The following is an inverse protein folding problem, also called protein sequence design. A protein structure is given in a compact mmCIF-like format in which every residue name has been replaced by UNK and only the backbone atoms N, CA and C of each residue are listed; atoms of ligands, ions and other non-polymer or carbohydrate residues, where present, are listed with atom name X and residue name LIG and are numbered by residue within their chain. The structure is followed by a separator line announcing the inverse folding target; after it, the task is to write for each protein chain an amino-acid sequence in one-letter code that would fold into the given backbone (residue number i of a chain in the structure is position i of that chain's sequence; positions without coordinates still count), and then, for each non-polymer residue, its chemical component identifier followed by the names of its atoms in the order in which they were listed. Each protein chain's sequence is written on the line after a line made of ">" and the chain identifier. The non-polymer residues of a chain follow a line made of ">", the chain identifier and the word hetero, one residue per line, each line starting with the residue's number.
data_IF_696247341534
#
_entry.id   IF_696247341534
#
_cell.length_a   1.000
_cell.length_b   1.000
_cell.length_c   1.000
_cell.angle_alpha   90.00
_cell.angle_beta   90.00
_cell.angle_gamma   90.00
#
_symmetry.space_group_name_H-M   'P 1'
#
loop_
_entity.id
_entity.type
_entity.pdbx_description
1 polymer ?
#
# COMPACT_ATOMS: atom_id res chain seq x y z
N UNK A 1 33.90 -7.61 -26.04
CA UNK A 1 33.28 -7.56 -25.18
C UNK A 1 32.07 -6.92 -24.91
N UNK A 2 31.13 -7.37 -24.11
CA UNK A 2 29.95 -6.03 -24.17
C UNK A 2 29.91 -6.07 -23.57
N UNK A 3 29.40 -4.04 -23.85
CA UNK A 3 29.39 -3.15 -23.26
C UNK A 3 27.63 -2.87 -23.02
N UNK A 4 27.70 -2.44 -21.48
CA UNK A 4 26.56 -1.93 -21.01
C UNK A 4 26.96 -0.43 -20.29
N UNK A 5 25.73 0.15 -20.71
CA UNK A 5 25.18 1.95 -19.97
C UNK A 5 25.94 1.83 -18.76
N UNK A 6 24.55 1.15 -18.68
CA UNK A 6 23.99 1.39 -16.40
C UNK A 6 24.40 -0.67 -16.40
N UNK A 7 24.78 -0.68 -14.81
CA UNK A 7 24.64 -1.73 -14.39
C UNK A 7 23.49 -1.87 -12.99
N UNK A 8 23.05 -2.55 -13.15
CA UNK A 8 21.72 -2.94 -11.75
C UNK A 8 21.78 -3.71 -10.96
N UNK A 9 22.21 -3.34 -9.43
CA UNK A 9 22.48 -4.24 -8.61
C UNK A 9 21.10 -5.09 -7.78
N UNK A 10 20.42 -5.55 -7.95
CA UNK A 10 19.43 -6.50 -7.55
C UNK A 10 17.57 -6.57 -8.58
N UNK A 11 17.54 -7.81 -9.06
CA UNK A 11 16.59 -8.07 -9.64
C UNK A 11 14.88 -7.81 -8.94
N UNK A 12 14.93 -7.22 -7.58
CA UNK A 12 13.80 -6.79 -7.49
C UNK A 12 12.57 -5.89 -8.31
N UNK A 13 11.56 -5.73 -7.73
CA UNK A 13 10.70 -4.56 -8.29
C UNK A 13 11.18 -3.14 -8.76
N UNK A 14 11.73 -2.58 -8.00
CA UNK A 14 12.51 -1.21 -8.44
C UNK A 14 13.80 -1.51 -9.39
N UNK A 15 14.71 -2.65 -9.21
CA UNK A 15 15.32 -2.90 -10.22
C UNK A 15 14.96 -3.23 -11.46
N UNK A 16 13.89 -3.98 -11.81
CA UNK A 16 13.51 -4.27 -12.90
C UNK A 16 12.50 -2.94 -13.65
N UNK A 17 11.76 -2.20 -12.65
CA UNK A 17 11.53 -1.00 -13.10
C UNK A 17 12.47 -0.07 -13.56
N UNK A 18 13.73 0.11 -12.78
CA UNK A 18 14.92 1.30 -13.34
C UNK A 18 15.55 0.93 -14.53
N UNK A 19 15.81 -1.03 -14.71
CA UNK A 19 16.30 -1.25 -16.42
C UNK A 19 15.20 -0.89 -17.24
N UNK A 20 13.97 -1.09 -17.27
CA UNK A 20 12.74 -0.71 -18.05
C UNK A 20 12.92 0.43 -18.51
N UNK A 21 12.80 1.28 -17.51
CA UNK A 21 12.91 2.89 -17.34
C UNK A 21 14.15 3.50 -18.52
N UNK A 22 15.67 2.77 -18.03
CA UNK A 22 16.72 3.06 -19.00
C UNK A 22 16.53 2.75 -20.74
N UNK A 23 16.50 1.10 -20.40
CA UNK A 23 15.83 0.60 -22.20
C UNK A 23 15.29 1.46 -22.61
N UNK A 24 14.03 2.65 -22.21
CA UNK A 24 13.23 3.08 -22.75
C UNK A 24 14.03 4.45 -23.85
N UNK A 25 14.91 4.98 -22.81
CA UNK A 25 16.14 5.76 -23.35
C UNK A 25 17.24 4.77 -24.43
N UNK A 26 16.84 3.87 -24.41
CA UNK A 26 18.05 2.79 -25.36
C UNK A 26 19.52 2.90 -24.94
N UNK A 27 19.14 2.79 -23.45
CA UNK A 27 20.38 2.44 -22.71
C UNK A 27 20.53 1.03 -22.60
N UNK A 28 21.84 0.09 -22.57
CA UNK A 28 21.97 -1.05 -22.51
C UNK A 28 22.05 -0.92 -21.37
N UNK A 29 21.32 -1.94 -20.28
CA UNK A 29 21.54 -2.44 -19.19
C UNK A 29 22.15 -3.96 -18.51
N UNK A 30 22.48 -3.82 -17.87
CA UNK A 30 23.16 -5.22 -17.04
C UNK A 30 22.07 -5.23 -15.34
N UNK A 31 21.42 -6.37 -15.59
CA UNK A 31 20.95 -6.98 -13.73
C UNK A 31 21.81 -7.83 -13.39
N UNK A 32 22.38 -7.60 -12.37
CA UNK A 32 23.16 -8.50 -10.96
C UNK A 32 22.01 -8.60 -9.85
N UNK A 33 21.96 -10.33 -9.71
CA UNK A 33 21.12 -10.63 -8.53
C UNK A 33 22.02 -11.40 -8.06
N UNK A 34 22.12 -11.92 -6.81
CA UNK A 34 22.40 -12.54 -5.81
C UNK A 34 21.61 -14.11 -5.86
N UNK A 35 19.88 -13.67 -5.92
CA UNK A 35 19.46 -15.08 -6.37
C UNK A 35 19.40 -15.36 -7.76
N UNK A 36 18.83 -17.04 -7.56
CA UNK A 36 18.76 -17.22 -9.54
C UNK A 36 17.49 -17.14 -10.14
N UNK A 37 17.07 -16.52 -9.36
CA UNK A 37 15.27 -15.87 -9.81
C UNK A 37 15.41 -14.63 -9.64
N UNK A 38 14.49 -13.71 -10.74
CA UNK A 38 13.71 -12.17 -10.47
C UNK A 38 12.88 -12.36 -9.45
N UNK A 39 12.44 -11.09 -9.14
CA UNK A 39 11.34 -10.73 -8.10
C UNK A 39 11.64 -10.14 -7.19
N UNK A 40 13.20 -10.87 -5.98
CA UNK A 40 13.22 -10.09 -5.06
C UNK A 40 12.04 -10.83 -3.69
N UNK A 41 11.70 -9.65 -2.85
CA UNK A 41 10.65 -10.23 -1.67
C UNK A 41 8.84 -10.43 -2.72
N UNK A 42 8.65 -10.25 -3.60
CA UNK A 42 7.97 -10.29 -4.34
C UNK A 42 7.44 -11.88 -5.47
N UNK A 43 8.84 -12.71 -4.54
CA UNK A 43 8.90 -13.97 -5.46
C UNK A 43 7.70 -15.15 -4.68
N UNK A 44 7.80 -16.21 -5.63
CA UNK A 44 6.51 -17.16 -5.00
C UNK A 44 7.19 -18.34 -5.10
N UNK A 45 7.32 -19.41 -4.28
CA UNK A 45 7.85 -20.43 -4.48
C UNK A 45 6.66 -21.48 -4.31
N UNK A 46 7.10 -22.74 -5.17
CA UNK A 46 5.50 -23.65 -5.50
C UNK A 46 6.45 -24.72 -4.68
N UNK A 47 5.94 -25.13 -3.70
CA UNK A 47 6.13 -26.29 -2.45
C UNK A 47 4.94 -26.99 -2.15
N UNK A 48 5.32 -28.79 -2.79
CA UNK A 48 4.35 -29.64 -2.24
C UNK A 48 2.60 -29.61 -2.99
N UNK A 49 2.76 -28.32 -4.32
CA UNK A 49 0.93 -28.37 -4.72
C UNK A 49 0.72 -26.55 -4.08
N UNK A 50 1.47 -26.54 -2.97
CA UNK A 50 1.50 -24.77 -2.72
C UNK A 50 1.92 -23.72 -3.15
N UNK A 51 1.28 -22.91 -3.46
CA UNK A 51 1.68 -21.66 -3.96
C UNK A 51 2.45 -20.58 -2.53
N UNK A 52 3.44 -20.32 -2.35
CA UNK A 52 3.90 -19.53 -1.40
C UNK A 52 4.24 -18.32 -1.20
N UNK A 53 3.81 -17.39 -1.65
CA UNK A 53 4.52 -16.09 -1.48
C UNK A 53 5.73 -15.83 -0.48
N UNK A 54 6.48 -15.07 -0.66
CA UNK A 54 7.78 -14.93 0.10
C UNK A 54 7.96 -13.23 0.82
N UNK A 55 6.78 -12.59 0.02
CA UNK A 55 6.40 -11.58 0.91
C UNK A 55 4.88 -10.75 0.65
N UNK A 56 4.81 -9.73 1.82
CA UNK A 56 3.35 -9.39 1.51
C UNK A 56 3.00 -8.78 0.52
N UNK A 57 1.98 -9.26 -0.28
CA UNK A 57 1.54 -9.30 -1.98
C UNK A 57 0.35 -8.15 -2.10
N UNK A 58 0.08 -7.20 -1.15
CA UNK A 58 -1.14 -6.22 -1.74
C UNK A 58 -0.59 -5.05 -2.21
N UNK A 59 -0.97 -4.41 -3.19
CA UNK A 59 -0.84 -3.09 -3.61
C UNK A 59 -1.64 -2.34 -4.09
N UNK A 60 -1.54 -1.65 -3.19
CA UNK A 60 -2.22 0.46 -4.04
C UNK A 60 -2.28 0.59 -4.88
N UNK A 61 -3.15 0.36 -5.32
CA UNK A 61 -3.89 0.64 -6.97
C UNK A 61 -3.97 2.23 -7.25
N UNK A 62 -3.81 2.94 -6.33
CA UNK A 62 -3.91 4.54 -6.31
C UNK A 62 -2.67 4.75 -6.47
N UNK A 63 -1.31 4.26 -6.13
CA UNK A 63 -0.13 4.82 -6.67
C UNK A 63 -0.09 5.11 -8.25
N UNK A 64 0.46 6.27 -8.31
CA UNK A 64 0.61 6.90 -9.35
C UNK A 64 1.69 6.16 -10.18
N UNK A 65 2.71 5.61 -9.47
CA UNK A 65 3.72 4.75 -10.02
C UNK A 65 3.59 3.71 -10.48
N UNK A 66 2.81 2.81 -9.71
CA UNK A 66 1.74 1.58 -10.00
C UNK A 66 1.13 1.54 -11.08
N UNK A 67 0.39 2.43 -11.52
CA UNK A 67 -0.44 2.83 -12.58
C UNK A 67 0.65 3.02 -13.94
N UNK A 68 1.63 3.79 -13.66
CA UNK A 68 2.69 3.74 -14.44
C UNK A 68 3.50 2.51 -15.06
N UNK A 69 4.16 1.65 -14.45
CA UNK A 69 5.02 0.79 -14.54
C UNK A 69 4.29 -0.69 -14.42
N UNK A 70 3.18 -1.05 -14.05
CA UNK A 70 2.84 -2.30 -14.14
C UNK A 70 1.28 -2.52 -14.51
N UNK A 71 0.86 -3.45 -14.94
CA UNK A 71 -0.53 -3.80 -15.73
C UNK A 71 -1.11 -4.57 -14.66
N UNK A 72 -2.13 -3.90 -13.86
CA UNK A 72 -2.82 -4.38 -13.08
C UNK A 72 -3.79 -5.12 -13.45
N UNK A 73 -4.29 -4.85 -14.42
CA UNK A 73 -5.12 -5.84 -15.38
C UNK A 73 -4.26 -7.27 -16.00
N UNK A 74 -3.51 -7.80 -16.24
CA UNK A 74 -2.42 -8.00 -16.26
C UNK A 74 -2.44 -9.44 -15.68
N UNK A 75 -2.28 -8.62 -14.11
CA UNK A 75 -1.72 -9.34 -13.26
C UNK A 75 -2.94 -10.24 -12.63
N UNK A 76 -3.90 -9.61 -12.85
CA UNK A 76 -5.65 -10.25 -12.59
C UNK A 76 -5.56 -9.91 -10.96
N UNK A 77 -5.46 -8.53 -11.01
CA UNK A 77 -5.44 -8.05 -9.16
C UNK A 77 -6.94 -8.26 -8.95
N UNK A 78 -6.84 -8.81 -7.42
CA UNK A 78 -8.53 -9.09 -6.97
C UNK A 78 -8.32 -7.76 -5.70
N UNK A 79 -9.84 -7.05 -5.51
CA UNK A 79 -9.88 -5.96 -5.30
C UNK A 79 -10.07 -6.72 -3.25
N UNK A 80 -9.73 -6.12 -2.20
CA UNK A 80 -10.28 -6.42 -0.98
C UNK A 80 -10.86 -5.51 -0.85
N UNK A 81 -12.13 -5.86 0.18
CA UNK A 81 -13.10 -5.24 0.76
C UNK A 81 -12.20 -4.26 1.80
N UNK A 82 -13.13 -3.11 1.97
CA UNK A 82 -12.03 -1.95 2.75
C UNK A 82 -12.62 -1.98 4.30
N UNK A 83 -11.45 -2.14 5.39
CA UNK A 83 -11.97 -2.39 6.54
C UNK A 83 -11.13 -3.08 7.40
N UNK A 84 -11.15 -3.79 8.41
CA UNK A 84 -10.10 -4.66 9.64
C UNK A 84 -11.47 -5.02 9.87
N UNK A 85 -10.63 -6.52 10.66
CA UNK A 85 -11.09 -7.14 11.81
C UNK A 85 -10.32 -6.79 13.01
N UNK A 86 -11.24 -6.62 13.75
CA UNK A 86 -10.32 -6.63 14.98
C UNK A 86 -11.07 -7.44 16.00
N UNK A 87 -10.06 -7.84 16.82
CA UNK A 87 -10.30 -8.48 17.99
C UNK A 87 -9.33 -8.03 18.97
N UNK A 88 -10.37 -8.16 20.39
CA UNK A 88 -10.34 -7.02 21.32
C UNK A 88 -10.12 -8.37 23.05
N UNK A 89 -9.94 -9.56 22.51
CA UNK A 89 -9.94 -10.36 23.08
C UNK A 89 -10.59 -11.73 23.81
N UNK A 90 -11.96 -10.91 23.64
CA UNK A 90 -13.53 -11.00 23.88
C UNK A 90 -14.37 -11.32 23.01
N UNK A 91 -14.59 -9.88 22.35
CA UNK A 91 -15.02 -9.99 20.92
C UNK A 91 -14.71 -9.95 19.55
N UNK A 92 -15.08 -9.80 18.51
CA UNK A 92 -14.65 -9.58 17.20
C UNK A 92 -15.77 -8.38 16.89
N UNK A 93 -15.17 -7.80 15.67
CA UNK A 93 -16.04 -6.86 15.16
C UNK A 93 -15.11 -7.02 13.89
N UNK A 94 -16.47 -6.19 12.68
CA UNK A 94 -15.66 -5.32 11.65
C UNK A 94 -16.08 -3.80 11.66
N UNK A 95 -14.76 -3.42 11.33
CA UNK A 95 -14.81 -1.58 11.00
C UNK A 95 -14.58 -1.42 9.08
N UNK A 96 -15.64 -1.10 8.47
CA UNK A 96 -15.77 -0.98 7.27
C UNK A 96 -15.37 0.60 6.55
N UNK A 97 -15.14 0.74 5.78
CA UNK A 97 -15.01 2.15 4.74
C UNK A 97 -16.53 2.55 4.52
N UNK A 98 -16.82 3.60 5.48
CA UNK A 98 -17.96 3.62 5.42
C UNK A 98 -18.78 4.41 3.79
N UNK A 99 -17.73 4.60 3.55
CA UNK A 99 -17.57 5.81 1.48
C UNK A 99 -17.69 4.70 0.95
N UNK A 100 -17.30 3.15 1.18
CA UNK A 100 -17.24 2.39 -0.06
C UNK A 100 -18.25 1.61 0.38
N UNK A 101 -18.51 0.91 1.65
CA UNK A 101 -19.74 0.49 2.20
C UNK A 101 -20.58 1.39 3.01
N UNK A 102 -21.59 1.45 2.66
CA UNK A 102 -22.62 2.98 3.59
C UNK A 102 -23.30 2.37 4.21
N UNK A 103 -23.98 0.82 3.93
CA UNK A 103 -24.50 0.04 5.02
C UNK A 103 -24.13 -0.64 6.25
N UNK A 104 -22.55 -0.28 6.39
CA UNK A 104 -21.54 -0.32 7.26
C UNK A 104 -21.78 1.30 8.22
N UNK A 105 -22.18 2.20 7.95
CA UNK A 105 -22.25 3.41 8.60
C UNK A 105 -22.85 2.81 9.67
N UNK A 106 -24.32 2.49 9.73
CA UNK A 106 -24.77 1.61 10.86
C UNK A 106 -23.85 0.96 12.11
N UNK A 107 -23.57 -0.12 11.13
CA UNK A 107 -22.78 -1.16 12.19
C UNK A 107 -21.63 -0.30 12.83
N UNK A 108 -21.06 0.51 12.03
CA UNK A 108 -20.24 1.76 13.01
C UNK A 108 -20.15 2.27 13.98
N UNK A 109 -21.47 3.18 13.57
CA UNK A 109 -22.20 4.03 14.73
C UNK A 109 -22.21 3.35 15.92
N UNK A 110 -22.93 1.91 15.94
CA UNK A 110 -23.09 1.26 17.26
C UNK A 110 -21.60 0.25 17.76
N UNK A 111 -20.73 0.41 16.98
CA UNK A 111 -19.71 -0.33 16.72
C UNK A 111 -18.77 0.13 18.29
N UNK A 112 -18.10 -1.15 19.48
CA UNK A 112 -17.29 -0.50 20.31
C UNK A 112 -15.83 -0.01 20.53
N UNK A 113 -15.76 0.47 19.09
CA UNK A 113 -14.53 1.32 18.20
C UNK A 113 -14.94 2.97 18.34
N UNK A 114 -14.47 3.26 20.14
CA UNK A 114 -14.12 4.83 20.31
C UNK A 114 -15.99 5.25 20.48
N UNK A 115 -15.85 6.31 21.66
CA UNK A 115 -16.88 6.76 21.93
C UNK A 115 -17.15 7.79 20.30
N UNK A 116 -18.54 7.98 20.86
CA UNK A 116 -19.49 8.79 19.91
C UNK A 116 -18.86 9.95 18.97
N UNK A 117 -17.75 11.21 20.48
CA UNK A 117 -16.88 11.73 20.24
C UNK A 117 -15.60 11.65 19.50
N UNK A 118 -15.37 10.73 19.70
CA UNK A 118 -13.86 10.15 18.79
C UNK A 118 -14.39 9.70 17.33
N UNK A 119 -15.74 9.35 16.78
CA UNK A 119 -16.06 8.91 15.68
C UNK A 119 -16.41 10.61 15.07
N UNK A 120 -16.90 11.47 16.07
CA UNK A 120 -16.96 13.08 15.78
C UNK A 120 -15.37 13.37 15.42
N UNK A 121 -14.57 13.12 15.89
CA UNK A 121 -12.79 13.83 15.91
C UNK A 121 -12.48 13.54 14.49
N UNK A 122 -12.66 11.98 14.71
CA UNK A 122 -12.42 11.44 12.96
C UNK A 122 -13.11 11.93 12.12
N UNK A 123 -14.64 12.16 11.86
CA UNK A 123 -14.59 12.25 10.95
C UNK A 123 -14.13 13.76 10.47
N UNK A 124 -14.18 14.70 11.51
CA UNK A 124 -13.32 16.19 11.19
C UNK A 124 -12.03 16.10 10.87
N UNK A 125 -11.30 15.41 11.75
CA UNK A 125 -9.86 15.11 10.86
C UNK A 125 -9.92 14.37 9.59
N UNK A 126 -10.62 13.86 9.18
CA UNK A 126 -10.62 13.48 7.80
C UNK A 126 -10.89 14.19 6.93
N UNK A 127 -11.99 15.35 7.26
CA UNK A 127 -12.38 15.99 6.47
C UNK A 127 -11.09 17.63 6.36
N UNK A 128 -10.76 17.43 7.03
CA UNK A 128 -9.37 18.67 7.40
C UNK A 128 -8.41 17.87 6.36
N UNK A 129 -7.87 16.88 6.38
CA UNK A 129 -7.01 15.57 5.66
C UNK A 129 -7.09 16.39 4.27
N UNK A 130 -8.62 16.21 3.68
CA UNK A 130 -8.67 16.04 2.47
C UNK A 130 -8.73 17.44 1.69
N UNK A 131 -9.04 18.39 2.66
CA UNK A 131 -8.59 19.65 2.52
C UNK A 131 -7.68 20.56 2.24
N UNK A 132 -6.29 19.74 2.54
CA UNK A 132 -5.35 20.16 2.59
C UNK A 132 -4.11 19.37 1.51
N UNK A 133 -3.17 20.25 0.92
CA UNK A 133 -2.19 19.71 -0.11
C UNK A 133 -1.16 18.74 0.53
N UNK A 134 -0.87 17.61 -0.33
CA UNK A 134 -0.02 16.79 -0.24
C UNK A 134 1.41 17.79 1.05
N UNK A 135 1.95 18.82 -0.13
CA UNK A 135 2.78 19.71 0.85
C UNK A 135 2.70 19.89 1.86
N UNK A 136 1.43 20.33 2.15
CA UNK A 136 1.40 21.55 3.84
C UNK A 136 0.57 19.59 4.16
N UNK A 137 0.76 18.94 4.09
CA UNK A 137 0.64 17.56 5.68
C UNK A 137 2.16 17.21 5.66
N UNK A 138 2.86 17.65 4.47
CA UNK A 138 4.36 17.22 4.85
C UNK A 138 5.12 18.45 5.72
N UNK A 139 4.90 19.65 5.71
CA UNK A 139 5.07 20.29 6.58
C UNK A 139 4.93 20.32 8.61
N UNK A 140 3.40 19.45 8.39
CA UNK A 140 3.17 19.61 10.13
C UNK A 140 3.93 18.67 10.78
N UNK A 141 4.78 19.14 11.97
CA UNK A 141 5.14 18.11 12.81
C UNK A 141 4.47 17.29 13.63
N UNK A 142 4.90 16.12 13.70
CA UNK A 142 3.84 14.88 14.50
C UNK A 142 2.90 15.70 15.37
N UNK A 143 3.97 16.18 16.36
CA UNK A 143 3.62 16.89 17.86
C UNK A 143 3.24 17.89 17.82
N UNK A 144 2.57 18.89 16.54
CA UNK A 144 1.58 19.90 16.39
C UNK A 144 -0.07 19.26 16.04
N UNK A 145 0.55 17.65 15.37
CA UNK A 145 -0.77 16.85 14.85
C UNK A 145 -1.27 16.38 16.18
N UNK A 146 -0.64 15.86 16.75
CA UNK A 146 -1.25 15.40 18.05
C UNK A 146 -2.24 15.97 18.83
N UNK A 147 -1.66 17.20 19.24
CA UNK A 147 -2.51 17.96 19.94
C UNK A 147 -3.66 18.52 19.62
N UNK A 148 -3.65 18.71 18.60
CA UNK A 148 -4.79 19.23 17.66
C UNK A 148 -5.79 18.23 17.87
N UNK A 149 -5.60 17.14 17.79
CA UNK A 149 -6.49 15.80 17.68
C UNK A 149 -6.28 14.67 18.53
N UNK A 150 -5.81 15.04 19.83
CA UNK A 150 -5.77 14.23 20.81
C UNK A 150 -7.15 14.05 21.89
N UNK A 151 -7.45 12.68 21.86
CA UNK A 151 -9.02 12.35 22.33
C UNK A 151 -8.29 12.70 23.57
N UNK A 152 -8.66 13.29 24.57
CA UNK A 152 -9.02 12.90 25.83
C UNK A 152 -10.01 12.53 26.39
#
# INVERSE_FOLDING_TARGET
>A
MANYDAIIVGAGVSGLIAAKELESYNLKTLIIDQAPQVGGRLKTDFFEGFTLDQGFQVILSAYPMVKKHLDLKALECKAFDSGAFIFNGAKSFTVSDVKRNPAAAISMFFSPVGSIWDKLKMAKLRKWVLEQSVEEIFEIKAEEFVDDFETK
#
